data_IF_271257705963
#
_entry.id   IF_271257705963
#
_cell.length_a   1.000
_cell.length_b   1.000
_cell.length_c   1.000
_cell.angle_alpha   90.00
_cell.angle_beta   90.00
_cell.angle_gamma   90.00
#
_symmetry.space_group_name_H-M   'P 1'
#
loop_
_entity.id
_entity.type
_entity.pdbx_description
1 polymer ?
#
# COMPACT_ATOMS: atom_id res chain seq x y z
N UNK A 1 5.55 38.99 29.46
CA UNK A 1 4.86 38.04 28.66
C UNK A 1 5.92 37.66 27.69
N UNK A 2 6.00 36.02 28.23
CA UNK A 2 6.78 35.29 26.90
C UNK A 2 6.08 35.11 25.76
N UNK A 3 6.88 36.01 24.62
CA UNK A 3 6.59 35.21 23.58
C UNK A 3 6.32 33.50 22.76
N UNK A 4 5.15 33.09 22.57
CA UNK A 4 4.76 32.27 22.70
C UNK A 4 5.74 31.31 21.37
N UNK A 5 6.50 30.35 21.12
CA UNK A 5 7.86 30.43 20.56
C UNK A 5 6.56 29.58 19.30
N UNK A 6 6.58 30.52 18.29
CA UNK A 6 6.27 29.93 16.95
C UNK A 6 6.48 28.53 16.73
N UNK A 7 5.70 27.41 17.01
CA UNK A 7 5.81 26.29 16.88
C UNK A 7 6.49 25.87 15.44
N UNK A 8 7.67 25.36 15.18
CA UNK A 8 7.84 24.99 13.89
C UNK A 8 7.16 24.24 13.11
N UNK A 9 6.77 24.70 11.83
CA UNK A 9 5.87 24.05 10.84
C UNK A 9 6.21 22.77 10.47
N UNK A 10 5.54 21.97 11.04
CA UNK A 10 5.75 20.41 10.27
C UNK A 10 4.31 20.20 9.37
N UNK A 11 5.08 19.94 8.73
CA UNK A 11 3.61 19.08 7.20
C UNK A 11 4.68 17.99 6.98
N UNK A 12 3.33 17.00 6.15
CA UNK A 12 3.33 15.99 5.61
C UNK A 12 3.98 16.13 4.19
N UNK A 13 4.77 15.69 3.53
CA UNK A 13 5.91 15.75 2.31
C UNK A 13 5.92 14.44 1.87
N UNK A 14 7.13 14.29 0.52
CA UNK A 14 6.78 13.11 -0.04
C UNK A 14 7.91 12.66 0.46
N UNK A 15 8.15 11.04 0.78
CA UNK A 15 8.75 10.67 1.51
C UNK A 15 10.11 9.83 0.51
N UNK A 16 8.74 9.35 -0.64
CA UNK A 16 9.66 8.34 -1.38
C UNK A 16 8.72 8.74 -2.73
N UNK A 17 9.74 9.08 -4.16
CA UNK A 17 9.33 9.38 -5.20
C UNK A 17 9.53 8.32 -6.36
N UNK A 18 8.97 7.36 -6.70
CA UNK A 18 9.55 6.06 -7.93
C UNK A 18 10.56 5.02 -7.11
N UNK A 19 10.24 4.91 -5.57
CA UNK A 19 11.34 4.63 -4.83
C UNK A 19 12.41 5.13 -3.90
N UNK A 20 12.39 6.13 -4.82
CA UNK A 20 13.77 7.52 -4.53
C UNK A 20 13.15 8.00 -3.21
N UNK A 21 14.31 8.14 -2.31
CA UNK A 21 14.30 8.90 -1.18
C UNK A 21 13.79 10.42 -1.24
N UNK A 22 13.13 10.83 -1.21
CA UNK A 22 12.75 12.63 -1.61
C UNK A 22 13.78 13.71 -1.37
N UNK A 23 14.49 13.07 -0.61
CA UNK A 23 15.71 14.30 -0.02
C UNK A 23 16.82 14.12 -0.80
N UNK A 24 17.37 12.78 -1.52
CA UNK A 24 18.41 12.32 -1.60
C UNK A 24 17.89 12.80 -3.31
N UNK A 25 16.97 13.09 -3.92
CA UNK A 25 17.09 13.23 -5.04
C UNK A 25 17.39 14.93 -5.86
N UNK A 26 18.13 14.59 -6.53
CA UNK A 26 18.87 16.29 -6.99
C UNK A 26 17.43 17.24 -7.47
N UNK A 27 17.82 18.52 -7.70
CA UNK A 27 16.81 19.63 -8.12
C UNK A 27 16.88 19.38 -9.02
N UNK A 28 17.08 19.31 -10.10
CA UNK A 28 17.02 18.47 -11.58
C UNK A 28 16.41 17.29 -11.48
N UNK A 29 16.23 16.11 -10.53
CA UNK A 29 14.96 15.32 -10.55
C UNK A 29 13.81 15.25 -10.02
N UNK A 30 13.74 16.09 -9.04
CA UNK A 30 12.39 16.57 -8.44
C UNK A 30 11.68 17.18 -9.77
N UNK A 31 12.36 18.19 -10.84
CA UNK A 31 11.82 19.13 -11.73
C UNK A 31 11.75 18.30 -12.85
N UNK A 32 12.07 16.97 -12.97
CA UNK A 32 11.91 16.19 -14.31
C UNK A 32 10.82 15.03 -13.90
N UNK A 33 10.60 14.72 -12.56
CA UNK A 33 9.31 13.73 -12.22
C UNK A 33 8.06 15.07 -11.54
N UNK A 34 8.31 16.23 -11.07
CA UNK A 34 7.69 16.77 -11.20
C UNK A 34 6.42 17.13 -12.80
N UNK A 35 7.30 17.29 -13.69
CA UNK A 35 6.51 17.63 -14.99
C UNK A 35 6.19 16.35 -15.70
N UNK A 36 6.73 15.25 -15.39
CA UNK A 36 6.87 13.67 -15.96
C UNK A 36 4.81 13.84 -16.18
N UNK A 37 4.36 13.37 -17.04
CA UNK A 37 3.07 13.15 -17.18
C UNK A 37 2.81 11.52 -17.95
N UNK A 38 2.62 10.62 -17.44
CA UNK A 38 2.28 9.25 -18.09
C UNK A 38 1.83 9.46 -19.18
N UNK A 39 1.87 8.76 -19.81
CA UNK A 39 0.76 8.22 -21.14
C UNK A 39 0.95 7.26 -21.88
N UNK A 40 0.12 6.95 -22.70
CA UNK A 40 -0.05 5.69 -23.32
C UNK A 40 -0.93 4.80 -23.23
N UNK A 41 -1.50 3.60 -23.62
CA UNK A 41 -2.40 2.59 -23.53
C UNK A 41 -1.32 1.76 -22.59
N UNK A 42 -1.99 1.42 -21.19
CA UNK A 42 -1.00 0.43 -20.92
C UNK A 42 -1.06 -1.28 -21.39
N UNK A 43 -0.14 -1.82 -21.72
CA UNK A 43 -0.45 -3.62 -21.45
C UNK A 43 -1.56 -4.16 -20.56
N UNK A 44 -1.94 -5.03 -21.12
CA UNK A 44 -2.48 -6.01 -19.88
C UNK A 44 -1.49 -7.51 -19.89
N UNK A 45 -2.32 -7.66 -18.63
CA UNK A 45 -1.56 -8.85 -18.17
C UNK A 45 -1.09 -10.03 -18.74
N UNK A 46 -1.83 -10.35 -19.46
CA UNK A 46 -2.11 -11.71 -20.72
C UNK A 46 -1.23 -11.23 -21.98
N UNK A 47 -1.30 -9.56 -22.35
CA UNK A 47 -0.34 -8.74 -23.01
C UNK A 47 0.91 -8.93 -22.57
N UNK A 48 1.39 -8.38 -22.00
CA UNK A 48 2.76 -8.66 -21.13
C UNK A 48 3.32 -10.31 -20.91
N UNK A 49 2.80 -10.92 -20.53
CA UNK A 49 2.68 -13.02 -21.04
C UNK A 49 3.20 -13.27 -22.29
N UNK A 50 2.55 -12.48 -22.89
CA UNK A 50 2.74 -12.87 -24.37
C UNK A 50 3.47 -12.65 -24.92
N UNK A 51 4.22 -11.64 -24.82
CA UNK A 51 5.60 -10.74 -25.17
C UNK A 51 6.97 -12.13 -24.43
N UNK A 52 6.77 -11.92 -23.33
CA UNK A 52 7.39 -13.30 -22.82
C UNK A 52 7.70 -14.45 -23.58
N UNK A 53 6.64 -15.13 -23.55
CA UNK A 53 6.15 -16.37 -24.11
C UNK A 53 6.35 -16.37 -25.55
N UNK A 54 6.81 -15.51 -26.66
CA UNK A 54 7.06 -15.21 -27.49
C UNK A 54 8.33 -15.26 -28.00
N UNK A 55 8.88 -14.61 -26.63
CA UNK A 55 10.49 -14.23 -26.94
C UNK A 55 10.98 -15.36 -26.66
N UNK A 56 10.31 -16.29 -25.52
CA UNK A 56 11.44 -17.65 -25.21
C UNK A 56 10.83 -18.70 -26.33
N UNK A 57 9.83 -18.47 -27.24
CA UNK A 57 9.71 -19.29 -28.45
C UNK A 57 10.83 -19.03 -29.56
N UNK A 58 11.11 -17.56 -29.82
CA UNK A 58 12.09 -17.28 -30.77
C UNK A 58 13.37 -18.63 -29.99
N UNK A 59 13.59 -18.26 -29.00
CA UNK A 59 14.73 -19.27 -28.88
C UNK A 59 14.68 -20.69 -29.12
N UNK A 60 13.92 -21.27 -28.86
CA UNK A 60 13.29 -22.84 -29.59
C UNK A 60 13.34 -22.65 -30.60
N UNK A 61 12.95 -21.79 -31.80
CA UNK A 61 12.39 -21.72 -33.05
C UNK A 61 11.98 -21.09 -33.79
N UNK A 62 11.82 -21.32 -34.97
CA UNK A 62 11.70 -19.80 -36.17
C UNK A 62 9.92 -19.28 -35.49
N UNK A 63 9.34 -18.53 -35.20
CA UNK A 63 7.78 -18.25 -35.43
C UNK A 63 7.04 -18.24 -36.22
N UNK A 64 5.79 -18.77 -36.39
CA UNK A 64 5.27 -18.74 -37.46
C UNK A 64 4.54 -16.88 -38.31
N UNK A 65 4.75 -16.42 -39.30
CA UNK A 65 4.21 -15.54 -39.68
C UNK A 65 3.59 -14.76 -38.57
N UNK A 66 1.59 -14.90 -38.37
CA UNK A 66 0.99 -14.75 -37.70
C UNK A 66 1.84 -14.79 -36.14
N UNK A 67 2.53 -15.35 -35.44
CA UNK A 67 3.12 -15.00 -34.20
C UNK A 67 4.35 -13.60 -34.02
N UNK A 68 5.11 -13.58 -35.49
CA UNK A 68 6.14 -12.87 -35.70
C UNK A 68 5.41 -11.46 -35.97
N UNK A 69 4.48 -11.12 -36.08
CA UNK A 69 3.70 -9.62 -36.82
C UNK A 69 3.22 -9.48 -35.46
N UNK A 70 2.70 -10.62 -34.27
CA UNK A 70 2.14 -10.14 -33.37
C UNK A 70 3.33 -9.49 -32.31
N UNK A 71 4.48 -10.59 -32.40
CA UNK A 71 5.58 -10.07 -31.61
C UNK A 71 5.97 -8.89 -31.59
N UNK A 72 6.20 -8.34 -32.83
CA UNK A 72 6.41 -6.86 -33.80
C UNK A 72 5.37 -6.14 -33.11
N UNK A 73 4.19 -6.09 -33.09
CA UNK A 73 3.33 -5.17 -32.99
C UNK A 73 3.20 -4.80 -31.27
N UNK A 74 3.92 -5.65 -30.41
CA UNK A 74 3.54 -6.18 -28.78
C UNK A 74 4.91 -5.62 -28.25
N UNK A 75 5.95 -5.64 -29.04
CA UNK A 75 6.95 -5.39 -29.00
C UNK A 75 6.84 -3.10 -29.06
N UNK A 76 6.74 -2.90 -30.42
CA UNK A 76 6.52 -1.25 -30.39
C UNK A 76 5.57 -1.01 -29.42
N UNK A 77 4.68 -1.45 -28.93
CA UNK A 77 3.67 -1.26 -27.66
C UNK A 77 4.71 -1.11 -25.98
N UNK A 78 5.60 -2.39 -25.93
CA UNK A 78 6.39 -1.86 -25.06
C UNK A 78 7.09 -0.87 -25.30
N UNK A 79 7.86 -1.08 -26.00
CA UNK A 79 9.01 0.16 -26.22
C UNK A 79 8.46 1.82 -26.09
N UNK A 80 7.43 1.93 -26.72
CA UNK A 80 6.54 3.09 -26.67
C UNK A 80 5.91 3.64 -25.03
N UNK A 81 5.95 2.38 -24.35
CA UNK A 81 5.19 2.50 -23.21
C UNK A 81 6.82 2.98 -21.74
N UNK A 82 7.90 2.56 -22.48
CA UNK A 82 9.44 2.27 -21.62
C UNK A 82 9.59 3.78 -21.94
N UNK A 83 9.27 4.43 -22.99
CA UNK A 83 9.54 5.94 -23.01
C UNK A 83 8.76 7.06 -22.30
N UNK A 84 7.47 6.14 -22.22
CA UNK A 84 6.42 7.07 -21.71
C UNK A 84 5.86 7.12 -20.16
N UNK A 85 6.30 5.49 -19.70
CA UNK A 85 5.95 5.11 -18.38
C UNK A 85 7.18 5.10 -17.48
N UNK A 86 7.00 5.51 -16.05
CA UNK A 86 8.30 4.81 -15.06
C UNK A 86 7.98 3.36 -14.92
N UNK A 87 9.17 3.25 -14.18
CA UNK A 87 9.14 1.83 -13.94
C UNK A 87 9.09 1.45 -12.29
N UNK A 88 8.34 1.02 -11.99
CA UNK A 88 7.90 1.00 -10.41
C UNK A 88 8.90 -0.34 -9.61
N UNK A 89 10.13 0.12 -8.95
CA UNK A 89 11.21 -0.68 -8.40
C UNK A 89 10.40 -1.73 -7.49
N UNK A 90 9.10 -1.73 -6.88
CA UNK A 90 8.57 -2.52 -5.82
C UNK A 90 7.46 -3.69 -6.64
N UNK A 91 7.50 -3.68 -7.70
CA UNK A 91 6.50 -3.96 -8.09
C UNK A 91 6.99 -6.06 -8.99
N UNK A 92 6.48 -6.76 -8.24
CA UNK A 92 7.09 -7.74 -8.68
C UNK A 92 5.65 -9.28 -9.44
N UNK A 93 4.79 -8.46 -9.30
CA UNK A 93 3.32 -9.01 -10.22
C UNK A 93 3.17 -9.17 -11.36
N UNK A 94 4.18 -8.26 -12.26
CA UNK A 94 4.61 -8.16 -13.74
C UNK A 94 5.83 -8.19 -14.39
N UNK A 95 5.67 -8.95 -15.62
CA UNK A 95 6.92 -8.83 -16.25
C UNK A 95 7.69 -7.49 -16.65
N UNK A 96 6.89 -6.37 -16.69
CA UNK A 96 7.50 -5.37 -17.28
C UNK A 96 6.89 -4.11 -16.08
N UNK A 97 7.47 -3.76 -14.79
CA UNK A 97 6.44 -3.52 -13.76
C UNK A 97 6.78 -2.10 -13.92
N UNK A 98 5.75 -1.38 -14.64
CA UNK A 98 5.67 0.32 -14.99
C UNK A 98 4.37 0.63 -13.81
N UNK A 99 4.76 1.89 -13.51
CA UNK A 99 3.99 2.51 -12.35
C UNK A 99 2.76 2.57 -12.75
N UNK A 100 1.66 2.38 -11.78
CA UNK A 100 0.30 2.54 -12.29
C UNK A 100 -0.48 4.26 -11.12
N UNK A 101 0.82 4.17 -10.76
CA UNK A 101 0.02 5.52 -9.33
C UNK A 101 0.48 7.15 -10.16
N UNK A 102 -0.87 7.53 -10.89
CA UNK A 102 -0.54 8.68 -10.67
C UNK A 102 0.87 9.58 -10.04
N UNK A 103 1.62 10.13 -10.66
CA UNK A 103 2.54 10.81 -9.83
C UNK A 103 3.55 10.29 -9.47
N UNK A 104 3.63 8.75 -9.05
CA UNK A 104 4.63 8.23 -8.51
C UNK A 104 4.56 8.35 -7.06
N UNK A 105 4.29 9.15 -6.12
CA UNK A 105 4.40 9.37 -5.48
C UNK A 105 4.02 7.67 -4.47
N UNK A 106 5.00 6.95 -3.88
CA UNK A 106 5.06 6.11 -3.23
C UNK A 106 5.18 5.94 -1.54
N UNK A 107 5.08 6.87 -0.82
CA UNK A 107 5.18 6.95 0.75
C UNK A 107 5.14 8.44 0.64
N UNK A 108 4.91 8.83 2.10
CA UNK A 108 4.92 10.36 2.82
C UNK A 108 5.30 10.67 4.39
N UNK A 109 6.16 11.07 4.74
CA UNK A 109 6.75 11.43 6.13
C UNK A 109 6.62 12.96 6.55
N UNK A 110 6.62 13.16 8.01
CA UNK A 110 6.79 14.49 8.64
C UNK A 110 7.81 14.84 8.66
N UNK A 111 7.78 15.94 7.99
CA UNK A 111 8.96 17.27 7.77
C UNK A 111 8.76 18.49 8.61
N UNK A 112 10.21 19.26 8.96
CA UNK A 112 10.33 20.33 9.57
C UNK A 112 11.06 20.66 8.64
N UNK A 113 10.98 22.78 9.33
CA UNK A 113 12.17 23.42 8.26
C UNK A 113 13.26 23.06 9.31
N UNK A 114 14.90 23.30 8.45
CA UNK A 114 15.72 23.30 9.27
C UNK A 114 16.62 24.45 9.10
N UNK A 115 17.26 24.52 10.12
CA UNK A 115 17.97 25.96 10.65
C UNK A 115 18.97 26.37 9.70
N UNK A 116 18.83 27.56 9.36
CA UNK A 116 19.25 27.94 8.01
C UNK A 116 19.17 27.52 6.85
N UNK A 117 17.87 26.74 6.68
CA UNK A 117 17.17 26.42 5.08
C UNK A 117 17.19 25.17 4.91
N UNK A 118 15.90 24.81 4.13
CA UNK A 118 15.85 23.60 3.83
C UNK A 118 14.87 22.58 4.76
N UNK A 119 14.63 21.41 4.39
CA UNK A 119 13.88 20.66 5.09
C UNK A 119 14.24 19.64 5.95
N UNK A 120 13.90 18.83 6.92
CA UNK A 120 14.27 17.79 7.44
C UNK A 120 13.11 16.92 7.72
N UNK A 121 13.74 15.45 7.99
CA UNK A 121 12.54 14.77 8.69
C UNK A 121 12.32 14.63 10.56
N UNK A 122 11.45 14.95 10.42
CA UNK A 122 10.93 15.05 12.33
C UNK A 122 11.57 13.59 12.91
N UNK A 123 11.88 13.93 14.08
CA UNK A 123 12.18 12.50 14.67
C UNK A 123 11.62 11.19 15.87
N UNK A 124 11.87 10.84 16.32
CA UNK A 124 11.05 9.69 17.38
C UNK A 124 10.07 9.46 16.47
N UNK A 125 8.72 9.18 16.95
CA UNK A 125 7.68 8.24 17.09
C UNK A 125 6.92 8.74 15.52
N UNK A 126 7.19 10.28 15.54
CA UNK A 126 6.31 10.93 14.62
C UNK A 126 6.74 10.76 12.73
N UNK A 127 8.14 10.24 13.31
CA UNK A 127 8.86 10.13 12.15
C UNK A 127 8.94 9.15 10.54
N UNK A 128 8.05 8.31 11.19
CA UNK A 128 7.17 7.25 10.40
C UNK A 128 7.14 7.24 8.93
N UNK A 129 7.40 6.62 7.78
CA UNK A 129 6.93 6.52 6.82
C UNK A 129 5.56 5.84 6.58
N UNK A 130 4.39 6.84 5.91
CA UNK A 130 3.47 5.93 5.02
C UNK A 130 3.39 5.77 4.24
N UNK A 131 3.09 3.92 4.18
CA UNK A 131 3.05 3.78 2.78
C UNK A 131 1.39 4.39 1.65
N UNK A 132 1.69 4.83 0.67
CA UNK A 132 0.52 5.46 0.40
C UNK A 132 -0.17 4.54 -0.85
N UNK A 133 1.06 3.51 -1.50
CA UNK A 133 0.83 2.65 -2.47
C UNK A 133 0.79 1.45 -2.43
N UNK A 134 -0.05 0.37 -2.22
CA UNK A 134 -0.36 -1.14 -1.82
C UNK A 134 1.48 -1.60 -2.36
N UNK A 135 1.27 -1.48 -3.74
CA UNK A 135 2.28 -2.16 -4.63
C UNK A 135 3.90 -1.61 -3.54
N UNK A 136 3.90 -0.81 -2.76
CA UNK A 136 5.05 -0.38 -2.10
C UNK A 136 5.61 -1.61 -1.10
N UNK A 137 4.74 -2.42 -0.93
CA UNK A 137 4.51 -3.66 0.54
C UNK A 137 5.15 -4.79 -0.26
N UNK A 138 5.03 -5.00 -1.72
CA UNK A 138 5.19 -6.01 -2.62
C UNK A 138 7.38 -6.04 -2.57
N UNK A 139 8.05 -5.22 -2.18
CA UNK A 139 9.35 -4.95 -2.40
C UNK A 139 10.49 -6.43 -1.49
N UNK A 140 10.84 -7.30 -2.50
CA UNK A 140 11.70 -7.93 -2.67
C UNK A 140 10.74 -9.54 -1.95
N UNK A 141 9.47 -9.22 -2.41
CA UNK A 141 8.43 -10.11 -1.75
C UNK A 141 8.86 -10.30 -0.17
N UNK A 142 9.55 -9.99 0.74
CA UNK A 142 10.13 -9.56 2.09
C UNK A 142 8.55 -10.76 2.75
N UNK A 143 7.46 -9.70 3.01
CA UNK A 143 6.61 -9.96 3.27
C UNK A 143 5.69 -11.23 3.48
N UNK A 144 6.02 -11.56 1.82
CA UNK A 144 5.40 -12.72 1.29
C UNK A 144 6.37 -13.85 2.03
N UNK A 145 7.59 -14.01 1.73
CA UNK A 145 7.98 -14.96 2.53
C UNK A 145 8.24 -14.86 4.21
N UNK A 146 8.00 -13.82 4.66
CA UNK A 146 7.45 -13.96 6.02
C UNK A 146 6.20 -14.97 6.67
N UNK A 147 5.41 -14.51 5.46
CA UNK A 147 4.19 -14.89 5.80
C UNK A 147 3.82 -16.31 5.56
N UNK A 148 4.07 -17.08 4.27
CA UNK A 148 5.01 -18.27 3.92
C UNK A 148 5.48 -18.71 4.64
N UNK A 149 6.71 -18.63 5.51
CA UNK A 149 7.73 -19.37 6.35
C UNK A 149 6.45 -19.59 7.75
N UNK A 150 6.27 -18.12 8.07
CA UNK A 150 5.25 -18.11 9.75
C UNK A 150 3.50 -19.08 9.43
N UNK A 151 3.07 -19.14 8.36
CA UNK A 151 1.72 -19.68 8.25
C UNK A 151 1.70 -20.80 7.29
N UNK A 152 2.77 -20.92 6.73
CA UNK A 152 2.38 -22.00 5.65
C UNK A 152 3.70 -23.15 5.56
N UNK A 153 4.57 -22.94 6.28
CA UNK A 153 5.88 -23.57 6.73
C UNK A 153 7.08 -23.58 5.29
N UNK A 154 6.75 -22.88 4.24
CA UNK A 154 6.84 -22.39 3.42
C UNK A 154 7.67 -20.95 2.90
N UNK A 155 9.01 -21.02 3.16
CA UNK A 155 9.18 -19.93 2.66
C UNK A 155 9.23 -18.51 0.94
N UNK A 156 8.80 -19.93 0.41
CA UNK A 156 8.51 -19.35 -1.50
C UNK A 156 7.14 -19.80 -1.43
N UNK A 157 5.89 -19.31 -0.98
CA UNK A 157 4.87 -19.62 -1.35
C UNK A 157 4.06 -18.98 -2.80
N UNK A 158 3.55 -19.62 -3.51
CA UNK A 158 3.06 -19.22 -5.16
C UNK A 158 1.92 -18.21 -4.56
N UNK A 159 2.39 -16.89 -5.73
CA UNK A 159 0.98 -15.90 -4.74
C UNK A 159 0.21 -16.15 -6.15
N UNK A 160 -1.01 -16.59 -5.70
CA UNK A 160 -2.06 -16.69 -6.97
C UNK A 160 -2.56 -14.91 -7.47
N UNK A 161 -2.59 -14.62 -6.39
CA UNK A 161 -3.25 -12.92 -7.14
C UNK A 161 -5.19 -12.56 -6.60
N UNK A 162 -5.57 -12.04 -6.90
CA UNK A 162 -7.01 -11.72 -6.53
C UNK A 162 -7.73 -13.05 -7.20
N UNK A 163 -8.43 -13.93 -6.04
CA UNK A 163 -9.58 -15.00 -6.39
C UNK A 163 -10.74 -14.18 -5.75
N UNK A 164 -11.93 -14.47 -6.03
CA UNK A 164 -13.16 -14.71 -5.79
C UNK A 164 -13.56 -15.69 -4.56
N UNK A 165 -14.13 -15.43 -3.39
CA UNK A 165 -14.34 -15.79 -2.72
C UNK A 165 -16.25 -15.79 -2.43
N UNK A 166 -16.53 -14.56 -2.99
CA UNK A 166 -18.34 -15.10 -2.84
C UNK A 166 -19.05 -14.37 -4.33
N UNK A 167 -20.18 -15.41 -4.45
CA UNK A 167 -21.03 -15.16 -5.21
C UNK A 167 -21.82 -14.32 -5.34
N UNK A 168 -22.76 -13.53 -6.66
CA UNK A 168 -24.00 -12.71 -6.20
C UNK A 168 -25.49 -14.05 -6.24
N UNK A 169 -26.06 -13.55 -5.36
CA UNK A 169 -27.28 -14.29 -5.81
C UNK A 169 -28.05 -13.55 -6.45
N UNK A 170 -27.76 -12.82 -7.33
CA UNK A 170 -28.62 -11.97 -8.54
C UNK A 170 -29.37 -10.70 -7.55
N UNK A 171 -28.68 -9.32 -8.67
CA UNK A 171 -29.83 -8.65 -8.01
C UNK A 171 -29.44 -7.44 -9.49
N UNK A 172 -30.10 -6.44 -9.67
CA UNK A 172 -30.09 -5.73 -10.51
C UNK A 172 -29.11 -5.26 -11.84
N UNK A 173 -27.65 -5.71 -11.27
CA UNK A 173 -26.71 -5.57 -11.76
C UNK A 173 -25.99 -6.57 -11.57
N UNK A 174 -26.24 -7.89 -11.25
CA UNK A 174 -24.98 -8.72 -11.57
C UNK A 174 -26.20 -10.02 -11.55
N UNK A 175 -25.42 -10.83 -12.70
CA UNK A 175 -26.06 -12.56 -12.28
C UNK A 175 -26.00 -13.05 -11.24
N UNK A 176 -26.48 -14.16 -10.95
CA UNK A 176 -26.13 -15.24 -9.88
C UNK A 176 -24.83 -15.94 -10.18
N UNK A 177 -24.11 -16.05 -9.49
CA UNK A 177 -23.03 -16.60 -9.74
C UNK A 177 -21.49 -15.79 -9.94
N UNK A 178 -21.88 -14.35 -9.76
CA UNK A 178 -20.74 -13.57 -10.35
C UNK A 178 -20.10 -13.70 -8.80
N UNK A 179 -18.58 -13.13 -8.92
CA UNK A 179 -17.87 -12.84 -7.70
C UNK A 179 -18.27 -11.43 -7.52
N UNK A 180 -18.83 -11.28 -6.10
CA UNK A 180 -19.02 -10.00 -5.63
C UNK A 180 -18.12 -9.83 -4.41
N UNK A 181 -16.98 -10.99 -4.03
CA UNK A 181 -16.17 -10.21 -3.01
C UNK A 181 -14.75 -11.25 -3.38
N UNK A 182 -13.86 -10.42 -3.49
CA UNK A 182 -12.29 -11.06 -3.87
C UNK A 182 -11.50 -10.40 -2.84
N UNK A 183 -10.36 -11.97 -1.98
CA UNK A 183 -9.40 -11.93 -1.85
C UNK A 183 -8.15 -11.11 -2.14
N UNK A 184 -6.96 -10.38 -1.93
CA UNK A 184 -6.35 -9.49 -2.77
C UNK A 184 -5.29 -10.38 -3.07
N UNK A 185 -4.73 -11.06 -2.28
CA UNK A 185 -3.69 -12.01 -2.49
C UNK A 185 -3.97 -13.40 -1.84
N UNK A 186 -3.41 -14.45 -2.72
CA UNK A 186 -3.61 -15.99 -1.69
C UNK A 186 -2.37 -16.59 -1.84
N UNK A 187 -1.77 -17.13 -0.74
CA UNK A 187 0.24 -17.19 -0.82
C UNK A 187 -1.02 -19.03 -0.43
N UNK A 188 -0.46 -19.81 -1.90
CA UNK A 188 -0.34 -21.14 -1.98
C UNK A 188 1.23 -21.65 -1.39
N UNK A 189 0.97 -23.17 -0.71
CA UNK A 189 2.54 -23.72 0.05
C UNK A 189 2.54 -24.23 -1.55
N UNK A 190 4.03 -24.51 -2.03
CA UNK A 190 4.29 -25.40 -3.05
C UNK A 190 5.02 -26.44 -2.36
N UNK A 191 5.55 -26.41 -1.29
CA UNK A 191 5.66 -28.13 -0.57
C UNK A 191 4.97 -28.71 0.02
N UNK A 192 3.12 -28.67 -0.80
CA UNK A 192 2.90 -29.39 -0.08
C UNK A 192 2.65 -30.92 -0.57
N UNK A 193 2.54 -32.19 0.36
CA UNK A 193 2.57 -32.97 -0.12
C UNK A 193 1.71 -33.63 -0.76
N UNK A 194 1.93 -34.48 -2.17
CA UNK A 194 1.03 -34.98 -2.87
C UNK A 194 -0.05 -35.68 -2.59
N UNK A 195 -1.69 -35.78 -2.48
CA UNK A 195 -2.67 -35.72 -1.94
C UNK A 195 -3.24 -35.54 -0.53
N UNK A 196 -2.19 -34.29 -0.40
CA UNK A 196 -2.74 -33.47 0.96
C UNK A 196 -3.17 -32.34 0.85
N UNK A 197 -4.31 -32.02 1.79
CA UNK A 197 -5.46 -30.42 1.35
C UNK A 197 -4.55 -29.40 1.25
N UNK A 198 -4.71 -28.77 0.32
CA UNK A 198 -3.70 -27.70 -0.50
C UNK A 198 -3.53 -26.61 1.32
N UNK A 199 -2.05 -26.29 1.40
CA UNK A 199 -2.16 -25.10 2.36
C UNK A 199 -1.90 -23.78 1.86
N UNK A 200 -2.31 -22.33 1.97
CA UNK A 200 -2.60 -21.52 2.04
C UNK A 200 -3.23 -20.33 2.73
N UNK A 201 -2.81 -19.27 3.00
CA UNK A 201 -3.40 -17.90 3.36
C UNK A 201 -3.75 -16.70 2.64
N UNK A 202 -4.67 -16.37 3.31
CA UNK A 202 -5.12 -14.93 2.38
C UNK A 202 -4.30 -13.81 2.87
N UNK A 203 -4.40 -13.08 1.70
CA UNK A 203 -3.15 -11.88 2.50
C UNK A 203 -4.29 -10.87 1.83
N UNK A 204 -4.12 -9.42 2.89
CA UNK A 204 -4.73 -8.45 2.49
C UNK A 204 -3.38 -6.96 3.06
N UNK A 205 -3.71 -6.37 2.09
CA UNK A 205 -2.01 -5.27 2.34
C UNK A 205 -2.76 -3.69 2.30
N UNK A 206 -3.13 -3.02 3.57
CA UNK A 206 -3.44 -1.69 3.37
C UNK A 206 -2.85 -0.65 3.67
N UNK A 207 -2.81 -0.16 2.48
CA UNK A 207 -1.88 1.42 2.74
C UNK A 207 -2.51 2.49 3.11
N UNK A 208 -2.30 3.68 3.16
CA UNK A 208 -2.82 5.00 3.91
C UNK A 208 -3.50 5.88 2.78
N UNK A 209 -4.57 5.80 2.83
CA UNK A 209 -5.03 7.29 2.34
C UNK A 209 -4.53 8.15 3.09
N UNK A 210 -4.71 9.38 2.28
CA UNK A 210 -4.56 10.85 3.08
C UNK A 210 -5.71 12.44 2.46
N UNK A 211 -5.73 12.86 3.46
CA UNK A 211 -6.75 13.81 3.28
C UNK A 211 -5.72 15.20 2.82
N UNK A 212 -6.33 16.44 2.17
CA UNK A 212 -5.93 17.37 1.91
C UNK A 212 -6.00 17.90 0.20
N UNK A 213 -5.18 18.81 0.05
CA UNK A 213 -5.20 19.31 -1.62
C UNK A 213 -4.28 17.27 -2.22
N UNK A 214 -5.04 17.67 -3.30
CA UNK A 214 -4.41 16.50 -4.26
C UNK A 214 -3.15 16.61 -4.43
N UNK A 215 -2.39 15.58 -4.52
CA UNK A 215 -0.75 15.17 -4.82
C UNK A 215 -0.20 16.07 -5.73
N UNK A 216 -1.08 15.94 -7.27
CA UNK A 216 -1.07 16.66 -8.59
C UNK A 216 -0.32 18.06 -8.05
N UNK A 217 -0.83 18.74 -7.32
CA UNK A 217 -0.92 20.53 -7.19
C UNK A 217 0.97 20.71 -6.19
N UNK A 218 1.05 19.58 -5.79
CA UNK A 218 2.75 19.92 -5.22
C UNK A 218 3.35 19.54 -6.36
N UNK A 219 3.29 18.33 -7.14
CA UNK A 219 4.17 18.01 -8.06
C UNK A 219 4.08 19.05 -8.69
N UNK A 220 3.42 20.14 -9.18
CA UNK A 220 3.22 21.46 -10.28
C UNK A 220 4.33 22.43 -9.65
N UNK A 221 3.69 21.98 -8.24
CA UNK A 221 4.59 23.49 -7.90
C UNK A 221 6.19 23.22 -7.16
N UNK A 222 6.53 21.55 -7.17
CA UNK A 222 8.09 21.44 -7.28
C UNK A 222 8.39 21.74 -8.66
N UNK A 223 7.91 21.47 -9.86
CA UNK A 223 7.95 21.55 -10.79
C UNK A 223 8.15 22.77 -11.72
N UNK A 224 7.65 24.30 -10.86
CA UNK A 224 8.18 25.85 -11.00
C UNK A 224 8.62 26.35 -10.43
N UNK A 225 9.41 25.56 -9.14
CA UNK A 225 9.84 25.90 -8.03
C UNK A 225 11.87 25.59 -8.42
N UNK A 226 11.68 24.92 -10.14
CA UNK A 226 12.68 24.30 -10.65
C UNK A 226 13.49 23.07 -9.52
N UNK A 227 12.86 22.56 -9.22
CA UNK A 227 12.78 21.45 -8.15
C UNK A 227 13.39 21.59 -6.86
N UNK A 228 13.56 22.95 -6.50
CA UNK A 228 13.83 22.96 -5.72
C UNK A 228 13.39 22.63 -4.06
N UNK A 229 13.98 21.88 -2.80
CA UNK A 229 13.78 21.21 -2.09
C UNK A 229 13.36 22.25 -0.96
N UNK A 230 11.87 22.20 -0.46
CA UNK A 230 10.97 23.00 0.48
C UNK A 230 10.22 22.23 1.08
N UNK A 231 9.41 22.90 1.86
CA UNK A 231 8.61 22.48 2.57
C UNK A 231 7.32 22.86 1.67
N UNK A 232 6.57 21.46 1.78
CA UNK A 232 5.05 21.55 0.76
C UNK A 232 4.11 22.76 0.74
N UNK A 233 3.53 23.12 -0.14
CA UNK A 233 3.11 24.42 -0.34
C UNK A 233 1.40 24.23 0.06
N UNK A 234 1.03 23.11 0.46
CA UNK A 234 -0.27 23.01 0.80
C UNK A 234 -0.40 21.66 1.64
N UNK A 235 -1.41 22.26 2.72
CA UNK A 235 -1.70 20.54 4.06
C UNK A 235 -2.10 19.22 3.52
N UNK A 236 -1.24 18.55 3.72
CA UNK A 236 -1.41 17.22 3.40
C UNK A 236 -1.63 16.44 4.83
N UNK A 237 -2.35 15.50 5.44
CA UNK A 237 -1.90 14.35 6.51
C UNK A 237 -2.27 12.94 5.87
N UNK A 238 -1.90 12.13 6.41
CA UNK A 238 -2.58 10.46 6.62
C UNK A 238 -3.97 10.75 6.89
N UNK A 239 -4.72 9.88 6.07
CA UNK A 239 -6.08 9.89 7.03
C UNK A 239 -6.36 8.16 7.49
N UNK A 240 -6.44 7.92 8.73
CA UNK A 240 -6.23 6.66 9.20
C UNK A 240 -7.98 6.20 9.66
N UNK A 241 -8.77 7.36 9.25
CA UNK A 241 -10.04 6.88 9.55
C UNK A 241 -10.68 6.42 8.08
N UNK A 242 -10.70 6.73 7.11
CA UNK A 242 -11.35 6.37 5.40
C UNK A 242 -9.59 5.34 5.37
N UNK A 243 -8.56 4.67 5.83
CA UNK A 243 -8.07 3.81 5.76
C UNK A 243 -8.59 2.83 6.53
N UNK A 244 -8.57 3.12 7.60
CA UNK A 244 -9.03 1.75 8.49
C UNK A 244 -10.35 1.50 8.73
N UNK A 245 -11.11 2.35 9.91
CA UNK A 245 -12.83 2.26 10.19
C UNK A 245 -13.63 2.35 9.09
N UNK A 246 -13.36 3.36 7.83
CA UNK A 246 -14.29 3.44 7.28
C UNK A 246 -14.49 2.30 5.61
N UNK A 247 -13.28 1.73 5.72
CA UNK A 247 -13.02 0.89 4.42
C UNK A 247 -12.35 -0.82 4.94
N UNK A 248 -11.36 -0.41 5.56
CA UNK A 248 -10.29 -2.04 5.94
C UNK A 248 -11.43 -2.38 7.00
N UNK A 249 -11.77 -1.88 7.80
CA UNK A 249 -12.50 -2.75 9.10
C UNK A 249 -14.45 -3.22 8.26
N UNK A 250 -14.96 -2.58 7.38
CA UNK A 250 -15.65 -3.93 6.82
C UNK A 250 -15.17 -4.88 5.96
N UNK A 251 -14.13 -4.38 5.11
CA UNK A 251 -13.43 -5.30 3.96
C UNK A 251 -13.45 -6.61 5.06
N UNK A 252 -12.58 -6.35 6.62
CA UNK A 252 -11.84 -7.92 7.66
C UNK A 252 -13.38 -7.97 8.00
N UNK A 253 -14.49 -7.60 7.92
CA UNK A 253 -15.76 -8.26 8.69
C UNK A 253 -16.49 -9.24 7.82
N UNK A 254 -16.59 -8.81 6.60
CA UNK A 254 -16.56 -10.11 5.33
C UNK A 254 -15.99 -10.69 4.97
N UNK A 255 -14.86 -10.72 4.62
CA UNK A 255 -13.73 -11.88 4.30
C UNK A 255 -13.64 -12.36 5.44
N UNK A 256 -13.28 -12.00 6.79
CA UNK A 256 -12.62 -13.02 7.94
C UNK A 256 -13.77 -14.44 8.31
N UNK A 257 -15.08 -14.07 8.43
CA UNK A 257 -15.83 -15.06 8.92
C UNK A 257 -15.88 -16.36 8.15
N UNK A 258 -15.72 -16.03 6.82
CA UNK A 258 -15.72 -17.56 5.81
C UNK A 258 -14.38 -18.02 6.02
N UNK A 259 -13.47 -17.28 5.81
CA UNK A 259 -11.83 -17.57 6.52
C UNK A 259 -11.70 -18.79 7.44
N UNK A 260 -12.31 -18.36 8.78
CA UNK A 260 -12.42 -18.75 9.68
C UNK A 260 -13.31 -19.82 9.65
N UNK A 261 -14.40 -20.11 9.08
CA UNK A 261 -15.00 -21.11 8.95
C UNK A 261 -14.83 -22.20 7.88
N UNK A 262 -13.16 -21.92 7.32
CA UNK A 262 -12.45 -23.02 6.18
C UNK A 262 -11.25 -23.51 7.25
N UNK A 263 -11.14 -22.73 8.63
CA UNK A 263 -10.25 -23.33 8.98
C UNK A 263 -9.05 -22.04 8.49
N UNK A 264 -9.08 -21.39 8.30
CA UNK A 264 -7.97 -19.81 7.05
C UNK A 264 -8.05 -18.88 7.62
N UNK A 265 -6.71 -18.95 8.30
CA UNK A 265 -6.20 -17.44 8.82
C UNK A 265 -6.11 -15.93 7.62
N UNK A 266 -6.12 -15.11 8.19
CA UNK A 266 -5.80 -13.79 7.12
C UNK A 266 -5.01 -12.77 7.86
N UNK A 267 -4.08 -13.09 6.65
CA UNK A 267 -2.45 -12.07 7.00
C UNK A 267 -3.20 -10.85 6.97
N UNK A 268 -2.96 -9.73 7.38
CA UNK A 268 -2.75 -8.36 7.22
C UNK A 268 -1.10 -7.39 7.16
N UNK A 269 -0.84 -6.84 5.92
CA UNK A 269 -0.03 -5.96 6.36
C UNK A 269 -0.23 -4.80 6.09
N UNK A 270 0.90 -3.77 7.18
CA UNK A 270 0.50 -2.54 7.62
C UNK A 270 1.15 -1.93 7.90
N UNK A 271 1.56 -0.65 7.56
CA UNK A 271 2.95 0.38 8.38
C UNK A 271 2.93 0.74 9.46
N UNK A 272 3.90 0.75 10.16
CA UNK A 272 4.18 0.62 12.09
C UNK A 272 3.30 2.46 11.78
N UNK A 273 3.07 3.38 11.11
CA UNK A 273 2.49 4.41 11.48
C UNK A 273 0.76 4.31 11.47
N UNK A 274 0.38 3.27 10.26
CA UNK A 274 -0.97 3.13 10.53
C UNK A 274 -1.56 2.21 11.58
N UNK A 275 -0.45 1.08 11.96
CA UNK A 275 -0.80 0.13 13.17
C UNK A 275 -0.70 1.34 14.47
N UNK A 276 -0.03 2.48 14.54
CA UNK A 276 0.31 2.97 15.82
C UNK A 276 -0.84 3.45 16.18
N UNK A 277 -1.49 4.30 14.87
CA UNK A 277 -2.35 5.28 14.96
C UNK A 277 -3.98 4.55 15.33
N UNK A 278 -4.15 3.18 15.42
CA UNK A 278 -5.11 2.51 15.53
C UNK A 278 -5.31 2.00 17.32
N UNK A 279 -6.61 2.36 18.19
CA UNK A 279 -6.66 2.05 18.74
C UNK A 279 -6.20 0.85 19.82
N UNK A 280 -5.69 0.10 20.87
CA UNK A 280 -5.23 -0.57 21.30
C UNK A 280 -6.10 -2.06 21.00
N UNK A 281 -5.79 -2.92 20.22
CA UNK A 281 -6.13 -4.05 19.68
C UNK A 281 -5.87 -5.35 21.02
N UNK A 282 -6.74 -5.85 21.73
CA UNK A 282 -6.48 -7.35 22.03
C UNK A 282 -6.06 -8.44 21.72
N UNK A 283 -4.64 -8.83 22.00
CA UNK A 283 -3.77 -9.79 21.13
C UNK A 283 -4.20 -11.14 21.85
N UNK A 284 -3.72 -12.37 21.02
CA UNK A 284 -4.10 -13.66 21.80
C UNK A 284 -2.78 -14.65 21.58
N UNK A 285 -2.74 -15.24 22.83
CA UNK A 285 -1.21 -15.71 22.93
C UNK A 285 -0.53 -16.79 21.44
N UNK A 286 -1.39 -17.61 21.09
CA UNK A 286 -1.19 -18.09 20.08
C UNK A 286 -1.70 -18.15 18.15
N UNK A 287 -1.26 -18.36 17.38
CA UNK A 287 -1.92 -18.49 15.80
C UNK A 287 -3.24 -19.28 15.93
N UNK A 288 -3.28 -20.71 16.80
CA UNK A 288 -4.24 -21.40 16.45
C UNK A 288 -5.75 -20.96 17.09
N UNK A 289 -5.38 -19.66 17.78
CA UNK A 289 -6.69 -18.98 18.55
C UNK A 289 -6.62 -17.60 17.83
N UNK A 290 -6.24 -17.03 16.97
CA UNK A 290 -6.37 -16.13 16.08
C UNK A 290 -6.87 -16.21 14.88
N UNK A 291 -7.03 -15.07 14.35
CA UNK A 291 -7.76 -14.92 12.81
C UNK A 291 -7.33 -14.32 12.14
N UNK A 292 -6.59 -13.38 12.70
CA UNK A 292 -6.23 -12.00 11.97
C UNK A 292 -4.36 -12.54 12.23
N UNK A 293 -3.18 -12.45 11.49
CA UNK A 293 -2.14 -11.73 12.01
C UNK A 293 -1.24 -10.79 10.86
N UNK A 294 -1.12 -9.67 12.33
CA UNK A 294 -0.74 -8.68 11.20
C UNK A 294 0.46 -8.74 10.98
N UNK A 295 1.39 -8.51 10.07
CA UNK A 295 2.63 -8.25 10.03
C UNK A 295 2.70 -6.67 10.04
N UNK A 296 3.44 -5.89 10.67
CA UNK A 296 4.09 -4.62 10.97
C UNK A 296 5.01 -4.67 10.30
N UNK A 297 5.37 -3.72 9.19
CA UNK A 297 6.38 -2.98 8.22
C UNK A 297 6.97 -1.72 8.69
N UNK A 298 8.46 -1.62 8.36
CA UNK A 298 8.66 0.13 8.69
C UNK A 298 9.43 -0.03 7.09
N UNK A 299 9.56 1.75 7.02
CA UNK A 299 10.68 1.81 5.80
C UNK A 299 11.97 2.16 5.93
N UNK A 300 12.94 1.79 6.27
CA UNK A 300 14.16 1.80 6.86
C UNK A 300 15.58 2.12 6.48
N UNK A 301 16.06 3.05 6.14
CA UNK A 301 16.71 3.94 5.26
C UNK A 301 18.35 2.96 5.99
N UNK A 302 18.08 1.92 5.51
CA UNK A 302 20.14 1.44 5.97
C UNK A 302 21.09 2.14 6.28
N UNK A 303 21.07 3.38 5.39
CA UNK A 303 22.42 3.59 5.47
C UNK A 303 21.91 5.14 4.69
N UNK A 304 22.54 6.54 4.91
CA UNK A 304 21.90 7.68 4.39
C UNK A 304 22.33 7.90 3.11
N UNK A 305 21.29 8.43 2.01
CA UNK A 305 21.18 8.05 0.38
C UNK A 305 21.44 6.95 0.25
N UNK A 306 20.87 5.52 0.60
CA UNK A 306 20.37 4.25 0.34
C UNK A 306 18.75 4.38 -0.08
N UNK A 307 18.11 3.80 -0.76
CA UNK A 307 16.59 3.24 -0.47
C UNK A 307 16.19 3.14 1.13
N UNK A 308 15.03 3.17 0.52
CA UNK A 308 14.07 2.58 2.16
C UNK A 308 13.94 1.15 1.77
N UNK A 309 14.20 0.13 3.02
CA UNK A 309 14.05 -1.10 2.29
C UNK A 309 12.60 -1.36 3.41
N UNK A 310 12.29 -2.10 3.00
CA UNK A 310 10.91 -2.79 4.16
C UNK A 310 11.69 -3.56 5.11
N UNK A 311 11.15 -3.59 5.75
CA UNK A 311 11.45 -4.66 7.39
C UNK A 311 9.90 -4.97 8.34
N UNK A 312 9.43 -5.99 7.78
CA UNK A 312 8.82 -6.66 8.76
C UNK A 312 9.47 -6.39 10.11
N UNK A 313 9.04 -5.63 11.33
CA UNK A 313 9.43 -5.02 12.50
C UNK A 313 8.53 -6.01 13.73
N UNK A 314 7.20 -6.59 13.43
CA UNK A 314 6.69 -6.60 14.46
C UNK A 314 5.69 -7.47 13.76
N UNK A 315 4.60 -8.76 14.82
CA UNK A 315 3.66 -9.54 14.38
C UNK A 315 3.03 -9.61 15.39
N UNK A 316 1.56 -9.27 15.20
CA UNK A 316 0.04 -9.48 16.54
C UNK A 316 -0.33 -10.41 15.64
N UNK A 317 -1.33 -11.06 16.92
CA UNK A 317 -2.08 -11.81 16.65
C UNK A 317 -3.58 -11.37 17.33
N UNK A 318 -4.51 -11.08 16.61
CA UNK A 318 -6.13 -10.92 17.00
C UNK A 318 -7.09 -11.87 16.28
N UNK A 319 -8.16 -11.97 17.03
CA UNK A 319 -9.85 -12.11 16.44
C UNK A 319 -9.87 -10.60 15.55
N UNK A 320 -11.37 -11.40 15.27
CA UNK A 320 -11.63 -10.28 14.50
C UNK A 320 -12.88 -9.52 15.34
N UNK A 321 -12.65 -9.44 16.32
CA UNK A 321 -13.60 -8.73 16.78
C UNK A 321 -12.68 -8.07 18.10
N UNK A 322 -11.26 -8.27 18.22
CA UNK A 322 -10.64 -7.54 19.10
C UNK A 322 -9.96 -7.04 18.00
N UNK A 323 -9.63 -6.77 16.24
CA UNK A 323 -9.34 -6.05 15.40
C UNK A 323 -10.32 -4.68 15.45
N UNK A 324 -11.73 -5.38 15.54
CA UNK A 324 -13.10 -4.34 15.15
C UNK A 324 -12.50 -3.29 16.34
N UNK A 325 -12.43 -3.89 17.58
CA UNK A 325 -12.24 -3.10 19.05
C UNK A 325 -11.23 -1.77 18.28
N UNK A 326 -10.11 -2.25 18.24
CA UNK A 326 -8.84 -1.14 17.88
C UNK A 326 -9.03 -0.50 16.67
N UNK A 327 -9.43 -1.16 15.41
CA UNK A 327 -9.89 -0.07 14.17
C UNK A 327 -11.03 0.79 14.59
N UNK A 328 -11.62 0.86 15.48
CA UNK A 328 -13.05 1.79 15.65
C UNK A 328 -12.33 2.81 16.50
N UNK A 329 -11.16 2.80 17.31
CA UNK A 329 -9.86 3.89 17.79
C UNK A 329 -10.70 4.57 18.73
N UNK A 330 -12.07 4.29 19.28
CA UNK A 330 -12.55 5.57 20.01
C UNK A 330 -13.61 4.79 21.24
N UNK A 331 -13.36 5.06 22.22
CA UNK A 331 -14.07 4.69 23.57
C UNK A 331 -15.42 5.54 23.37
N UNK A 332 -16.41 5.24 23.73
CA UNK A 332 -18.06 5.81 23.33
C UNK A 332 -17.65 7.03 25.05
N UNK A 333 -17.98 8.06 24.76
CA UNK A 333 -17.84 9.45 25.98
C UNK A 333 -19.48 8.64 26.85
N UNK A 334 -19.31 8.90 28.33
CA UNK A 334 -20.57 9.18 28.78
C UNK A 334 -21.61 10.16 28.38
N UNK A 335 -23.07 9.65 27.91
CA UNK A 335 -24.20 10.60 27.64
C UNK A 335 -24.00 11.36 28.05
N UNK A 336 -23.51 12.25 29.76
CA UNK A 336 -23.38 13.28 29.95
C UNK A 336 -22.87 13.96 29.34
N UNK A 337 -21.46 13.94 29.00
CA UNK A 337 -20.80 14.39 28.78
C UNK A 337 -20.78 15.09 27.41
N UNK A 338 -21.30 14.22 27.07
CA UNK A 338 -21.95 14.29 25.27
C UNK A 338 -22.96 15.18 25.34
N UNK A 339 -24.20 15.35 25.72
CA UNK A 339 -25.07 16.08 25.97
C UNK A 339 -24.94 17.76 26.98
N UNK A 340 -23.59 17.58 27.95
CA UNK A 340 -23.50 19.12 27.73
C UNK A 340 -22.89 19.58 26.95
N UNK A 341 -21.33 18.42 25.83
CA UNK A 341 -21.20 19.19 24.68
C UNK A 341 -22.37 19.66 23.37
N UNK A 342 -23.01 19.13 23.46
CA UNK A 342 -24.67 19.85 22.57
C UNK A 342 -24.71 20.84 23.15
N UNK A 343 -25.41 20.93 24.64
CA UNK A 343 -25.38 22.07 25.44
C UNK A 343 -25.28 23.69 24.79
N UNK A 344 -23.39 23.56 25.20
CA UNK A 344 -22.33 24.24 25.05
C UNK A 344 -22.77 24.45 23.45
N UNK A 345 -22.95 23.74 22.63
CA UNK A 345 -23.00 24.02 21.08
C UNK A 345 -24.12 24.62 20.82
N UNK A 346 -25.31 24.65 21.60
CA UNK A 346 -26.88 25.29 21.42
C UNK A 346 -26.68 26.81 22.13
N UNK A 347 -25.56 27.38 23.41
CA UNK A 347 -25.51 28.05 23.95
C UNK A 347 -24.50 28.80 22.99
N UNK A 348 -23.12 28.46 22.25
CA UNK A 348 -22.38 29.53 21.59
C UNK A 348 -23.44 29.95 20.01
N UNK A 349 -24.38 29.15 19.57
CA UNK A 349 -24.89 29.06 18.04
C UNK A 349 -24.15 28.74 17.10
N UNK A 350 -24.99 28.28 15.85
CA UNK A 350 -24.52 27.81 14.68
C UNK A 350 -23.13 28.34 14.29
#
# INVERSE_FOLDING_TARGET
MAKKKSKEKEMFHIAEWYGMPFLDLSDGDRLRLGKFKASGKMLDKKEMQRIVDLREKVKAGPLTPTEQKRLADLEARLASLQSTQMICPFRTDAPFPFCNKKGGVCSMRLYQEKPGGGIQPVTGKRAYIRGMCPVRYQEDNTVVQHIGQDLLGDPNPFQVGEVGFLESTGNLDSDPGQSVGNIDMVLAATNTPQGHPMQWAAVEVQAVYFSGKEMGKELTAIANDGGRLSMPKEGRRPDYRSSGPKRFMPQLQIKVPTLRRWGKKMAVVVDIAFFESMGKMREVPDVSNCDIVWYIVDFVQPTPGAAFALQVVDRRLTTLEHSIEGLTGGIPVAKGDFEASIEDKMIAGP
#
